data_IF_850905531533
#
_entry.id   IF_850905531533
#
_cell.length_a   1.000
_cell.length_b   1.000
_cell.length_c   1.000
_cell.angle_alpha   90.00
_cell.angle_beta   90.00
_cell.angle_gamma   90.00
#
_symmetry.space_group_name_H-M   'P 1'
#
loop_
_entity.id
_entity.type
_entity.pdbx_description
1 polymer ?
#
# COMPACT_ATOMS: atom_id res chain seq x y z
N UNK A 1 11.49 -8.83 1.93
CA UNK A 1 10.38 -7.45 2.55
C UNK A 1 9.34 -8.19 2.65
N UNK A 2 8.27 -6.96 2.99
CA UNK A 2 7.21 -7.85 3.19
C UNK A 2 6.28 -7.70 1.61
N UNK A 3 5.10 -8.92 1.70
CA UNK A 3 4.18 -8.30 0.16
C UNK A 3 2.99 -8.14 1.03
N UNK A 4 2.39 -6.83 -0.04
CA UNK A 4 1.02 -6.59 0.46
C UNK A 4 -0.18 -6.85 -0.72
N UNK A 5 -1.41 -7.30 -0.72
CA UNK A 5 -2.10 -7.29 -1.51
C UNK A 5 -3.67 -6.82 -0.83
N UNK A 6 -4.85 -6.67 -1.94
CA UNK A 6 -5.38 -6.24 -1.42
C UNK A 6 -6.98 -5.98 -2.33
N UNK A 7 -8.02 -6.44 -1.82
CA UNK A 7 -9.44 -5.95 -2.62
C UNK A 7 -10.58 -5.31 -2.33
N UNK A 8 -10.77 -4.65 -3.11
CA UNK A 8 -11.98 -3.83 -2.82
C UNK A 8 -13.44 -3.96 -3.57
N UNK A 9 -14.78 -4.29 -3.32
CA UNK A 9 -16.21 -4.71 -4.46
C UNK A 9 -16.94 -3.79 -3.50
N UNK A 10 -17.80 -3.09 -4.13
CA UNK A 10 -19.04 -2.91 -3.82
C UNK A 10 -20.43 -3.43 -3.83
N UNK A 11 -20.14 -4.04 -5.24
CA UNK A 11 -21.86 -4.81 -4.94
C UNK A 11 -21.12 -6.70 -4.66
N UNK A 12 -19.72 -6.96 -4.24
CA UNK A 12 -20.03 -8.04 -3.91
C UNK A 12 -19.67 -8.02 -2.44
N UNK A 13 -20.24 -9.00 -1.38
CA UNK A 13 -19.71 -8.94 -0.01
C UNK A 13 -18.82 -9.74 0.19
N UNK A 14 -17.57 -9.31 0.83
CA UNK A 14 -16.01 -9.86 0.81
C UNK A 14 -15.75 -10.34 2.21
N UNK A 15 -16.69 -10.79 3.19
CA UNK A 15 -16.36 -11.32 4.56
C UNK A 15 -16.18 -12.63 4.42
N UNK A 16 -16.68 -13.80 3.27
CA UNK A 16 -16.02 -14.83 3.21
C UNK A 16 -15.42 -14.70 2.19
N UNK A 17 -14.38 -14.25 1.59
CA UNK A 17 -13.88 -13.53 0.61
C UNK A 17 -12.02 -14.61 0.90
N UNK A 18 -12.11 -14.78 2.20
CA UNK A 18 -10.85 -15.15 3.23
C UNK A 18 -9.95 -16.38 2.03
N UNK A 19 -10.39 -16.83 1.60
CA UNK A 19 -9.11 -18.23 0.86
C UNK A 19 -8.78 -17.41 -0.35
N UNK A 20 -9.72 -16.39 -1.23
CA UNK A 20 -9.54 -15.85 -2.55
C UNK A 20 -8.14 -14.80 -2.28
N UNK A 21 -8.48 -13.97 -0.94
CA UNK A 21 -7.75 -13.19 -0.36
C UNK A 21 -5.90 -13.96 0.26
N UNK A 22 -6.30 -15.14 0.67
CA UNK A 22 -4.98 -16.28 1.23
C UNK A 22 -3.93 -16.43 -0.16
N UNK A 23 -5.08 -16.83 -1.14
CA UNK A 23 -4.33 -17.48 -2.62
C UNK A 23 -3.81 -16.20 -3.12
N UNK A 24 -4.32 -15.09 -3.32
CA UNK A 24 -3.36 -13.75 -3.55
C UNK A 24 -2.01 -13.68 -2.70
N UNK A 25 -2.25 -13.24 -1.38
CA UNK A 25 -0.83 -13.35 -0.47
C UNK A 25 -0.17 -13.92 -0.46
N UNK A 26 -0.16 -15.42 -0.49
CA UNK A 26 0.52 -16.60 -0.93
C UNK A 26 1.28 -16.91 -2.39
N UNK A 27 1.08 -16.17 -2.75
CA UNK A 27 2.08 -16.00 -4.39
C UNK A 27 3.12 -15.01 -3.66
N UNK A 28 2.70 -13.97 -2.84
CA UNK A 28 4.04 -12.93 -2.51
C UNK A 28 5.02 -13.68 -0.98
N UNK A 29 5.34 -15.27 -1.32
CA UNK A 29 5.81 -15.80 -0.24
C UNK A 29 7.53 -15.64 -0.14
N UNK A 30 7.70 -15.36 -1.28
CA UNK A 30 9.09 -15.04 -1.52
C UNK A 30 9.55 -13.94 -1.11
N UNK A 31 8.74 -12.86 -0.58
CA UNK A 31 9.12 -11.72 -0.22
C UNK A 31 8.92 -11.30 1.64
N UNK A 32 8.16 -12.21 2.54
CA UNK A 32 7.70 -12.45 3.30
C UNK A 32 7.43 -13.96 3.65
N UNK A 33 8.55 -14.71 3.90
CA UNK A 33 8.18 -16.60 4.23
C UNK A 33 7.80 -16.70 5.75
N UNK A 34 7.65 -15.66 5.98
CA UNK A 34 7.41 -15.90 8.20
C UNK A 34 6.07 -15.86 8.56
N UNK A 35 4.98 -14.96 8.12
CA UNK A 35 3.75 -15.09 8.20
C UNK A 35 2.96 -14.50 7.20
N UNK A 36 1.58 -15.53 6.90
CA UNK A 36 0.57 -15.00 6.44
C UNK A 36 -0.57 -14.46 7.02
N UNK A 37 -1.22 -13.32 6.71
CA UNK A 37 -2.42 -12.71 7.38
C UNK A 37 -3.43 -12.45 6.57
N UNK A 38 -4.67 -11.98 6.82
CA UNK A 38 -5.27 -11.60 5.75
C UNK A 38 -7.13 -11.40 6.37
N UNK A 39 -7.11 -9.82 6.33
CA UNK A 39 -8.09 -9.09 6.92
C UNK A 39 -9.55 -9.28 6.33
N UNK A 40 -10.62 -9.65 5.96
CA UNK A 40 -11.74 -9.49 5.38
C UNK A 40 -13.20 -8.68 6.51
N UNK A 41 -13.86 -8.22 5.86
CA UNK A 41 -14.81 -6.83 5.72
C UNK A 41 -16.06 -6.68 4.57
N UNK A 42 -17.42 -6.29 5.02
CA UNK A 42 -18.10 -5.71 3.41
C UNK A 42 -17.75 -5.85 2.36
N UNK A 43 -17.04 -4.68 2.38
CA UNK A 43 -16.29 -4.15 1.11
C UNK A 43 -14.85 -4.24 0.85
N UNK A 44 -13.99 -4.65 1.93
CA UNK A 44 -12.41 -4.39 1.75
C UNK A 44 -11.93 -6.13 2.34
N UNK A 45 -10.78 -6.16 1.50
CA UNK A 45 -10.15 -7.20 1.92
C UNK A 45 -8.14 -7.22 1.92
N UNK A 46 -7.85 -7.17 2.87
CA UNK A 46 -6.39 -7.15 2.85
C UNK A 46 -5.86 -8.45 3.02
N UNK A 47 -4.65 -8.55 2.80
CA UNK A 47 -3.59 -9.57 2.58
C UNK A 47 -2.06 -9.19 2.79
N UNK A 48 -1.45 -9.33 3.71
CA UNK A 48 0.16 -9.61 4.18
C UNK A 48 0.65 -10.46 4.29
N UNK A 49 1.92 -10.74 3.86
CA UNK A 49 2.78 -11.38 3.39
C UNK A 49 3.94 -10.70 4.51
N UNK A 50 4.32 -11.78 5.37
CA UNK A 50 5.86 -10.95 6.48
C UNK A 50 7.14 -11.36 6.06
N UNK A 51 7.74 -10.63 6.28
CA UNK A 51 9.22 -10.70 6.66
C UNK A 51 10.13 -9.97 7.96
N UNK A 52 9.60 -10.76 9.31
CA UNK A 52 9.83 -10.77 10.52
C UNK A 52 11.29 -9.56 10.59
N UNK A 53 11.17 -8.10 10.69
CA UNK A 53 12.39 -7.70 10.76
C UNK A 53 12.17 -6.81 11.97
N UNK A 54 11.29 -6.09 12.38
CA UNK A 54 10.94 -5.82 13.68
C UNK A 54 9.56 -5.75 14.65
N UNK A 55 9.84 -6.02 16.22
CA UNK A 55 8.12 -6.58 16.61
C UNK A 55 7.41 -7.59 15.68
N UNK A 56 8.63 -8.62 16.22
CA UNK A 56 7.49 -10.07 15.75
C UNK A 56 5.79 -9.94 16.28
N UNK A 57 5.68 -9.58 17.75
CA UNK A 57 4.17 -9.78 18.11
C UNK A 57 3.72 -8.09 17.83
N UNK A 58 4.29 -7.24 18.34
CA UNK A 58 3.44 -6.46 17.90
C UNK A 58 2.92 -5.89 16.58
N UNK A 59 3.53 -5.97 15.38
CA UNK A 59 3.66 -5.95 13.46
C UNK A 59 3.21 -6.81 13.07
N UNK A 60 1.70 -7.86 13.66
CA UNK A 60 1.20 -8.44 13.25
C UNK A 60 0.16 -7.13 12.24
N UNK A 61 -0.18 -7.98 10.76
CA UNK A 61 -0.66 -7.58 9.81
C UNK A 61 -1.41 -8.10 8.81
N UNK A 62 -2.35 -7.69 8.50
CA UNK A 62 -3.30 -6.63 8.73
C UNK A 62 -3.83 -5.86 9.56
N UNK A 63 -3.32 -4.79 10.44
CA UNK A 63 -3.14 -4.04 11.58
C UNK A 63 -4.35 -3.13 11.98
N UNK A 64 -5.52 -3.75 12.65
CA UNK A 64 -6.47 -2.76 12.75
C UNK A 64 -6.44 -1.47 14.15
N UNK A 65 -6.77 -0.28 14.16
CA UNK A 65 -6.92 0.51 15.20
C UNK A 65 -8.40 1.65 15.01
N UNK A 66 -8.99 1.79 15.56
CA UNK A 66 -9.98 2.87 16.12
C UNK A 66 -9.88 4.50 16.66
N UNK A 67 -10.64 5.43 15.90
CA UNK A 67 -10.73 6.48 16.53
C UNK A 67 -11.77 6.94 16.79
N UNK A 68 -12.57 6.82 17.93
CA UNK A 68 -14.24 6.87 18.36
C UNK A 68 -14.21 5.65 17.65
N UNK A 69 -15.52 5.84 17.21
CA UNK A 69 -16.58 4.64 16.38
C UNK A 69 -15.79 4.13 14.77
N UNK A 70 -15.22 5.11 14.29
CA UNK A 70 -14.51 4.31 13.14
C UNK A 70 -13.10 3.53 13.30
N UNK A 71 -12.96 2.68 12.85
CA UNK A 71 -11.96 1.59 12.54
C UNK A 71 -11.10 1.63 11.12
N UNK A 72 -9.84 1.95 11.41
CA UNK A 72 -8.81 1.69 10.38
C UNK A 72 -8.25 0.18 10.41
N UNK A 73 -8.20 -0.19 8.93
CA UNK A 73 -6.88 -1.30 9.07
C UNK A 73 -5.53 -1.09 8.06
N UNK A 74 -4.66 -1.65 8.18
CA UNK A 74 -3.43 -1.00 7.32
C UNK A 74 -2.91 -2.66 6.91
N UNK A 75 -2.86 -2.58 5.86
CA UNK A 75 -1.08 -3.47 5.27
C UNK A 75 -0.19 -2.31 4.85
N UNK A 76 1.05 -3.11 5.06
CA UNK A 76 2.24 -2.04 5.14
C UNK A 76 3.88 -3.02 4.22
N UNK A 77 4.22 -2.12 3.45
CA UNK A 77 5.61 -2.64 3.32
C UNK A 77 6.72 -1.83 3.32
N UNK A 78 7.40 -1.62 3.79
CA UNK A 78 8.34 -0.77 3.96
C UNK A 78 9.13 -0.32 5.16
N UNK A 79 9.55 0.65 5.52
CA UNK A 79 10.33 0.91 6.77
C UNK A 79 10.18 2.90 7.13
N UNK A 80 10.09 3.09 8.22
CA UNK A 80 9.54 4.87 8.07
C UNK A 80 11.33 4.86 9.01
N UNK A 81 11.68 5.67 8.71
CA UNK A 81 12.73 6.70 9.25
C UNK A 81 12.70 7.48 10.67
N UNK A 82 11.74 8.12 10.35
CA UNK A 82 11.02 9.03 11.67
C UNK A 82 10.03 8.76 12.62
N UNK A 83 10.09 7.60 12.66
CA UNK A 83 9.19 6.89 13.79
C UNK A 83 9.16 7.52 14.60
N UNK A 84 9.79 7.87 15.47
CA UNK A 84 9.76 8.19 16.87
C UNK A 84 9.61 9.76 16.65
N UNK A 85 9.72 10.69 15.78
CA UNK A 85 9.35 11.91 15.66
C UNK A 85 7.85 12.38 15.44
N UNK A 86 7.47 10.94 14.37
CA UNK A 86 5.57 10.76 14.33
C UNK A 86 5.04 10.87 15.75
N UNK A 87 5.96 9.47 16.65
CA UNK A 87 5.55 8.84 17.36
C UNK A 87 5.29 9.96 18.73
N UNK A 88 6.32 10.87 19.12
CA UNK A 88 6.42 12.07 19.91
C UNK A 88 4.92 13.14 19.12
N UNK A 89 5.17 13.66 17.86
CA UNK A 89 4.09 14.29 17.78
C UNK A 89 2.18 13.95 17.85
N UNK A 90 2.29 12.66 17.80
CA UNK A 90 0.98 12.15 17.72
C UNK A 90 0.58 11.99 19.64
N UNK A 91 1.94 11.69 19.93
CA UNK A 91 1.60 11.70 21.72
C UNK A 91 0.94 12.92 21.89
N UNK A 92 1.64 14.23 21.30
CA UNK A 92 0.71 15.24 21.53
C UNK A 92 -0.44 15.61 21.33
N UNK A 93 -0.91 14.73 20.21
CA UNK A 93 -2.26 14.46 19.85
C UNK A 93 -2.83 14.02 20.48
N UNK A 94 -2.48 13.11 21.47
CA UNK A 94 -3.58 12.42 22.51
C UNK A 94 -3.91 10.71 22.20
N UNK A 95 -2.81 10.54 21.18
CA UNK A 95 -2.69 8.90 20.78
C UNK A 95 -1.56 8.24 21.72
N UNK A 96 -2.15 7.09 21.79
CA UNK A 96 -1.25 5.88 22.60
C UNK A 96 -0.76 5.03 21.78
N UNK A 97 0.19 4.31 22.41
CA UNK A 97 0.43 3.18 21.40
C UNK A 97 0.41 1.99 22.43
N UNK A 98 0.53 0.91 21.69
CA UNK A 98 0.59 -0.64 22.11
C UNK A 98 1.83 -1.06 22.19
N UNK A 99 2.96 -0.94 21.27
CA UNK A 99 4.41 -1.10 20.98
C UNK A 99 4.99 -0.44 20.15
N UNK A 100 6.26 -0.97 19.43
CA UNK A 100 7.10 -0.43 18.69
C UNK A 100 7.01 -0.53 17.18
N UNK A 101 6.12 -1.16 16.89
CA UNK A 101 5.86 -1.00 15.24
C UNK A 101 5.90 0.15 14.81
N UNK A 102 6.59 0.48 13.56
CA UNK A 102 6.50 1.70 12.83
C UNK A 102 4.92 1.48 11.78
N UNK A 103 4.67 0.37 11.70
CA UNK A 103 2.97 0.38 11.42
C UNK A 103 1.90 0.89 12.20
N UNK A 104 2.35 0.88 13.36
CA UNK A 104 1.42 1.41 14.44
C UNK A 104 1.40 2.89 14.13
N UNK A 105 2.29 3.55 14.15
CA UNK A 105 2.94 5.00 13.64
C UNK A 105 2.18 5.57 12.66
N UNK A 106 2.40 4.55 11.42
CA UNK A 106 2.33 5.27 9.90
C UNK A 106 0.29 4.83 10.40
N UNK A 107 -0.52 3.90 10.75
CA UNK A 107 -1.54 4.06 10.92
C UNK A 107 -2.55 4.94 11.52
N UNK A 108 -1.28 5.45 12.94
CA UNK A 108 -1.97 6.50 13.87
C UNK A 108 -2.02 7.70 13.08
N UNK A 109 -0.77 7.58 12.06
CA UNK A 109 -0.54 9.39 11.51
C UNK A 109 -1.63 9.63 10.40
N UNK A 110 -2.14 8.42 9.66
CA UNK A 110 -3.30 8.20 8.70
C UNK A 110 -4.41 8.63 9.17
N UNK A 111 -5.26 8.22 10.71
CA UNK A 111 -6.11 8.46 11.63
C UNK A 111 -6.11 9.91 12.17
N UNK A 112 -4.76 10.83 11.66
CA UNK A 112 -4.82 11.95 12.20
C UNK A 112 -4.39 13.22 11.50
N UNK A 113 -4.15 12.69 10.21
CA UNK A 113 -3.84 13.74 9.40
C UNK A 113 -4.28 13.34 7.95
N UNK A 114 -5.15 12.11 8.05
CA UNK A 114 -5.73 11.39 6.64
C UNK A 114 -4.43 11.40 5.26
N UNK A 115 -5.31 11.96 4.36
CA UNK A 115 -3.76 12.11 2.91
C UNK A 115 -2.69 12.65 3.40
N UNK A 116 -3.09 13.73 4.25
CA UNK A 116 -1.57 15.16 4.22
C UNK A 116 -0.67 13.82 5.07
N UNK A 117 -1.20 12.44 5.78
CA UNK A 117 -0.02 11.92 6.31
C UNK A 117 1.05 11.73 5.35
N UNK A 118 1.26 12.02 4.28
CA UNK A 118 2.03 11.10 2.83
C UNK A 118 3.09 12.17 3.37
N UNK A 119 3.06 13.94 3.55
CA UNK A 119 3.54 15.13 3.92
C UNK A 119 4.80 15.33 4.76
N UNK A 120 3.91 14.03 6.32
CA UNK A 120 4.80 13.80 7.71
C UNK A 120 5.77 12.48 7.37
N UNK A 121 5.84 11.54 6.70
CA UNK A 121 6.34 10.59 6.27
C UNK A 121 8.04 10.15 6.13
N UNK A 122 8.80 9.67 6.31
CA UNK A 122 9.94 9.71 6.13
C UNK A 122 10.61 8.41 6.26
N UNK A 123 10.63 7.50 4.43
CA UNK A 123 11.15 6.00 4.85
C UNK A 123 10.58 5.67 2.99
N UNK A 124 11.09 4.56 2.82
CA UNK A 124 10.57 3.31 2.09
C UNK A 124 8.78 2.73 1.90
N UNK A 125 8.29 2.84 1.97
CA UNK A 125 7.17 2.38 1.79
C UNK A 125 6.33 2.49 0.71
N UNK A 126 5.10 1.31 1.21
CA UNK A 126 4.10 1.37 0.20
C UNK A 126 3.05 0.42 0.77
N UNK A 127 1.58 1.66 1.02
CA UNK A 127 0.79 0.55 1.90
C UNK A 127 -0.74 1.38 1.16
N UNK A 128 -1.46 0.36 1.99
CA UNK A 128 -2.63 0.87 2.15
C UNK A 128 -3.54 0.58 3.57
N UNK A 129 -4.32 1.50 3.52
CA UNK A 129 -5.18 2.13 4.61
C UNK A 129 -6.55 1.68 4.23
N UNK A 130 -7.77 1.27 4.62
CA UNK A 130 -9.60 0.94 4.65
C UNK A 130 -10.06 1.66 5.79
N UNK A 131 -10.74 3.03 5.32
CA UNK A 131 -11.70 3.47 6.58
C UNK A 131 -13.08 2.82 6.32
N UNK A 132 -13.33 1.92 7.41
CA UNK A 132 -14.93 1.53 7.63
C UNK A 132 -16.13 2.66 6.94
N UNK A 133 -15.79 3.86 8.32
CA UNK A 133 -17.01 4.93 7.94
C UNK A 133 -16.96 5.29 6.61
N UNK A 134 -16.03 5.69 6.29
CA UNK A 134 -15.66 6.69 4.41
C UNK A 134 -15.96 5.51 3.53
N UNK A 135 -15.54 4.38 3.92
CA UNK A 135 -16.19 3.10 2.78
C UNK A 135 -14.84 3.47 1.91
N UNK A 136 -13.71 3.64 2.65
CA UNK A 136 -12.53 4.79 1.50
C UNK A 136 -10.90 3.57 1.62
N UNK A 137 -10.84 3.50 0.10
CA UNK A 137 -9.34 2.85 0.17
C UNK A 137 -8.35 3.64 0.21
N UNK A 138 -7.09 4.02 0.88
CA UNK A 138 -6.17 4.98 1.06
C UNK A 138 -4.61 4.37 0.34
N UNK A 139 -4.41 4.69 -0.35
CA UNK A 139 -2.54 4.00 -0.82
C UNK A 139 -1.78 5.08 -0.68
N UNK A 140 -0.65 4.88 -0.10
CA UNK A 140 0.48 5.62 -0.34
C UNK A 140 1.83 5.24 -1.08
N UNK A 141 2.95 5.37 -1.87
CA UNK A 141 4.05 5.04 -2.57
C UNK A 141 5.15 6.43 -2.43
N UNK A 142 6.33 5.43 -1.52
CA UNK A 142 7.01 6.48 -1.20
C UNK A 142 7.63 7.14 -2.19
N UNK A 143 8.77 8.13 -2.07
CA UNK A 143 8.90 9.36 -3.27
C UNK A 143 9.49 8.81 -3.97
N UNK A 144 10.35 7.46 -3.60
CA UNK A 144 11.40 7.28 -5.05
C UNK A 144 11.06 5.86 -5.76
N UNK A 145 9.67 5.07 -4.83
CA UNK A 145 8.88 3.93 -5.36
C UNK A 145 9.97 2.88 -4.69
N UNK A 146 10.86 2.78 -3.68
CA UNK A 146 11.27 2.05 -3.04
C UNK A 146 10.81 0.30 -3.30
N UNK A 147 9.47 0.64 -2.99
CA UNK A 147 8.51 -0.17 -2.42
C UNK A 147 7.53 -0.50 -3.97
N UNK A 148 7.61 -1.59 -4.32
CA UNK A 148 6.17 -1.47 -5.76
C UNK A 148 5.34 -2.10 -5.00
N UNK A 149 4.03 -1.62 -6.26
CA UNK A 149 2.73 -1.42 -6.05
C UNK A 149 2.28 -1.29 -7.21
N UNK A 150 1.27 -2.24 -7.70
CA UNK A 150 0.73 -2.10 -8.95
C UNK A 150 -0.65 -2.59 -8.36
N UNK A 151 -1.67 -2.04 -9.24
CA UNK A 151 -3.25 -1.68 -8.93
C UNK A 151 -3.88 -1.84 -10.88
N UNK A 152 -5.29 -2.37 -10.45
CA UNK A 152 -6.38 -2.21 -11.59
C UNK A 152 -7.59 -1.97 -11.30
N UNK A 153 -8.29 -1.57 -11.89
CA UNK A 153 -9.75 -1.49 -11.02
C UNK A 153 -10.61 -2.17 -11.98
N UNK A 154 -11.69 -2.62 -11.62
CA UNK A 154 -12.70 -3.61 -11.69
C UNK A 154 -13.78 -3.17 -12.10
N UNK A 155 -14.86 -4.37 -12.63
CA UNK A 155 -16.22 -3.97 -12.57
C UNK A 155 -17.01 -3.39 -11.82
N UNK A 156 -16.40 -3.75 -10.67
CA UNK A 156 -17.33 -3.37 -9.36
C UNK A 156 -16.29 -2.78 -8.16
N UNK A 157 -15.22 -2.64 -8.43
CA UNK A 157 -14.13 -2.72 -7.29
C UNK A 157 -12.81 -2.35 -7.98
N UNK A 158 -11.73 -2.15 -7.14
CA UNK A 158 -10.16 -2.20 -7.69
C UNK A 158 -9.23 -3.06 -6.24
N UNK A 159 -8.17 -3.58 -6.99
CA UNK A 159 -7.66 -4.76 -6.78
C UNK A 159 -5.96 -3.60 -6.88
N UNK A 160 -4.83 -3.96 -5.44
CA UNK A 160 -3.78 -3.89 -5.65
C UNK A 160 -2.65 -4.45 -5.15
N UNK A 161 -1.73 -4.84 -5.27
CA UNK A 161 -0.34 -5.45 -4.75
C UNK A 161 1.01 -5.41 -4.82
N UNK A 162 1.84 -5.84 -4.14
CA UNK A 162 3.34 -5.33 -4.45
C UNK A 162 3.80 -6.17 -5.32
N UNK A 163 2.86 -7.38 -6.40
CA UNK A 163 3.51 -7.93 -7.11
C UNK A 163 2.63 -8.07 -8.37
N UNK A 164 2.11 -8.33 -9.65
CA UNK A 164 1.48 -8.23 -10.44
C UNK A 164 0.91 -10.16 -10.05
N UNK A 165 1.89 -10.55 -9.78
CA UNK A 165 1.12 -12.03 -9.80
C UNK A 165 -0.30 -12.17 -8.87
N UNK A 166 0.13 -11.61 -7.61
CA UNK A 166 -1.02 -11.29 -6.69
C UNK A 166 -2.44 -11.02 -7.35
N UNK A 167 -2.10 -10.24 -7.71
CA UNK A 167 -3.94 -9.43 -8.92
C UNK A 167 -3.97 -10.76 -9.58
N UNK A 168 -2.72 -11.90 -10.79
CA UNK A 168 -3.04 -12.33 -11.12
C UNK A 168 -3.76 -13.80 -10.43
N UNK A 169 -3.54 -13.92 -9.31
CA UNK A 169 -3.91 -14.93 -8.21
C UNK A 169 -5.60 -14.84 -7.72
N UNK A 170 -6.07 -13.60 -8.77
CA UNK A 170 -7.54 -13.53 -7.96
C UNK A 170 -8.16 -14.02 -9.54
N UNK A 171 -9.44 -14.92 -9.11
CA UNK A 171 -9.93 -15.79 -10.20
C UNK A 171 -10.49 -14.93 -11.56
N UNK A 172 -11.26 -13.90 -10.74
CA UNK A 172 -11.46 -12.38 -11.84
C UNK A 172 -10.46 -11.57 -13.05
N UNK A 173 -9.42 -11.60 -12.42
CA UNK A 173 -8.34 -11.44 -13.27
C UNK A 173 -7.77 -12.40 -14.21
N UNK A 174 -7.74 -11.88 -15.69
CA UNK A 174 -7.49 -12.74 -16.59
C UNK A 174 -5.38 -12.10 -16.69
N UNK A 175 -4.82 -13.31 -17.03
CA UNK A 175 -3.56 -12.92 -17.53
C UNK A 175 -3.47 -12.47 -19.17
N UNK A 176 -4.03 -11.37 -19.36
CA UNK A 176 -3.85 -11.05 -20.96
C UNK A 176 -2.30 -9.84 -20.77
N UNK A 177 -2.13 -9.76 -21.73
CA UNK A 177 -0.69 -8.76 -22.17
C UNK A 177 -1.47 -8.44 -23.85
N UNK A 178 -1.44 -7.03 -23.50
CA UNK A 178 -1.92 -6.04 -25.52
C UNK A 178 -0.02 -5.76 -25.71
N UNK A 179 -0.48 -4.90 -26.52
CA UNK A 179 0.75 -4.68 -27.40
C UNK A 179 1.19 -3.59 -26.17
N UNK A 180 1.12 -2.85 -25.52
CA UNK A 180 1.61 -2.07 -24.47
C UNK A 180 2.65 -2.93 -23.46
N UNK A 181 1.99 -3.73 -22.88
CA UNK A 181 2.56 -4.78 -22.11
C UNK A 181 3.54 -5.59 -22.90
N UNK A 182 3.86 -5.82 -24.19
CA UNK A 182 4.58 -6.60 -25.09
C UNK A 182 5.36 -5.21 -25.39
N UNK A 183 5.41 -3.80 -25.36
CA UNK A 183 6.85 -3.19 -25.55
C UNK A 183 7.61 -2.93 -23.94
N UNK A 184 6.43 -2.59 -22.65
CA UNK A 184 7.26 -2.84 -21.39
C UNK A 184 8.30 -3.95 -21.44
N UNK A 185 7.63 -5.09 -21.86
CA UNK A 185 8.90 -6.43 -21.67
C UNK A 185 9.88 -6.54 -22.99
N UNK A 186 9.74 -6.60 -23.66
CA UNK A 186 10.80 -6.45 -25.09
C UNK A 186 11.70 -5.08 -25.40
N UNK A 187 11.12 -3.93 -25.05
CA UNK A 187 11.22 -2.37 -25.77
C UNK A 187 12.37 -2.18 -23.97
N UNK A 188 11.80 -2.12 -23.36
CA UNK A 188 12.60 -1.94 -21.59
C UNK A 188 13.06 -2.64 -20.54
N UNK A 189 12.67 -3.56 -21.26
CA UNK A 189 12.78 -5.27 -19.92
C UNK A 189 14.78 -4.74 -19.38
N UNK A 190 14.79 -5.47 -18.36
CA UNK A 190 14.21 -5.25 -16.82
C UNK A 190 13.47 -4.34 -16.45
N UNK A 191 13.33 -3.13 -16.65
CA UNK A 191 12.95 -1.61 -16.81
C UNK A 191 11.72 -1.92 -17.24
N UNK A 192 10.30 -0.80 -16.67
CA UNK A 192 8.92 -0.20 -16.88
C UNK A 192 8.52 1.28 -17.11
N UNK A 193 8.20 1.68 -17.74
CA UNK A 193 7.69 3.32 -18.22
C UNK A 193 6.96 3.62 -16.71
N UNK A 194 7.61 4.45 -15.74
CA UNK A 194 6.91 4.57 -14.60
C UNK A 194 5.26 5.07 -14.74
N UNK A 195 4.42 4.04 -14.20
CA UNK A 195 3.08 3.67 -13.78
C UNK A 195 2.34 2.90 -14.63
N UNK A 196 3.29 2.24 -15.22
CA UNK A 196 2.90 0.90 -16.56
C UNK A 196 3.49 -0.34 -15.91
N UNK A 197 1.97 -0.97 -15.92
CA UNK A 197 1.81 -2.79 -15.74
C UNK A 197 2.27 -3.47 -16.66
N UNK A 198 2.68 -4.95 -16.83
CA UNK A 198 3.07 -5.57 -18.01
C UNK A 198 1.49 -6.50 -18.48
N UNK A 199 0.68 -6.78 -17.34
CA UNK A 199 -0.65 -6.95 -17.78
C UNK A 199 -1.50 -6.12 -18.34
N UNK A 200 -2.79 -6.63 -19.05
CA UNK A 200 -3.69 -5.28 -19.66
C UNK A 200 -4.41 -5.11 -18.45
N UNK A 201 -4.71 -3.14 -18.28
CA UNK A 201 -5.35 -2.60 -17.51
C UNK A 201 -4.73 -2.71 -15.97
N UNK A 202 -3.69 -2.88 -15.92
CA UNK A 202 -2.56 -3.65 -14.70
C UNK A 202 -1.70 -2.04 -14.53
N UNK A 203 -1.44 -1.08 -13.78
CA UNK A 203 -0.94 -0.06 -13.72
C UNK A 203 -0.05 -0.05 -12.28
N UNK A 204 1.40 0.53 -12.83
CA UNK A 204 1.76 0.36 -11.42
C UNK A 204 2.14 1.99 -10.44
N UNK A 205 1.56 2.00 -9.40
CA UNK A 205 1.59 3.30 -8.72
C UNK A 205 2.38 4.19 -8.93
N UNK A 206 2.94 5.13 -9.34
CA UNK A 206 4.13 5.96 -9.64
C UNK A 206 4.95 6.65 -8.33
N UNK A 207 6.19 6.82 -8.36
CA UNK A 207 6.98 7.07 -7.17
C UNK A 207 6.42 8.13 -6.62
N UNK A 208 6.23 8.88 -5.70
CA UNK A 208 5.46 9.80 -4.84
C UNK A 208 4.16 10.54 -4.95
N UNK A 209 3.59 9.24 -5.17
CA UNK A 209 1.83 9.35 -5.36
C UNK A 209 1.24 8.69 -4.36
N UNK A 210 -0.18 9.04 -3.96
CA UNK A 210 -0.67 9.01 -3.18
C UNK A 210 -2.32 8.32 -3.80
N UNK A 211 -3.16 7.69 -3.71
CA UNK A 211 -4.12 7.58 -4.36
C UNK A 211 -5.58 6.54 -3.66
N UNK A 212 -6.71 7.56 -3.80
CA UNK A 212 -7.97 6.71 -2.87
C UNK A 212 -8.52 6.17 -4.09
N UNK A 213 -9.62 4.99 -3.18
CA UNK A 213 -10.34 4.39 -4.36
C UNK A 213 -11.69 4.30 -3.38
N UNK A 214 -12.71 5.30 -3.82
CA UNK A 214 -14.08 4.99 -3.43
C UNK A 214 -15.44 4.67 -3.98
N UNK A 215 -16.23 4.50 -3.62
CA UNK A 215 -17.74 4.53 -5.11
C UNK A 215 -17.92 5.52 -5.37
N UNK A 216 -16.74 6.95 -5.31
CA UNK A 216 -16.46 7.61 -5.98
C UNK A 216 -16.33 7.70 -7.14
N UNK A 217 -15.09 6.94 -7.47
CA UNK A 217 -14.19 6.23 -8.14
C UNK A 217 -12.47 6.63 -7.83
N UNK A 218 -11.86 6.36 -8.63
CA UNK A 218 -10.47 6.50 -8.46
C UNK A 218 -9.51 7.90 -8.56
N UNK A 219 -8.85 8.48 -7.09
CA UNK A 219 -7.92 9.76 -7.30
C UNK A 219 -6.80 9.01 -7.18
N UNK A 220 -5.82 9.58 -8.18
CA UNK A 220 -4.52 9.62 -8.09
C UNK A 220 -3.42 11.13 -7.90
N UNK A 221 -2.59 11.51 -7.09
CA UNK A 221 -1.78 12.63 -7.10
C UNK A 221 -0.76 12.05 -6.73
N UNK A 222 0.35 13.35 -7.63
CA UNK A 222 1.51 12.98 -6.96
C UNK A 222 2.09 14.15 -5.41
N UNK A 223 2.43 14.00 -4.46
CA UNK A 223 2.44 14.38 -2.87
C UNK A 223 3.54 15.33 -3.21
N UNK A 224 5.12 14.71 -3.78
CA UNK A 224 6.01 14.98 -3.37
C UNK A 224 6.93 15.24 -4.88
N UNK A 225 7.44 16.22 -5.07
CA UNK A 225 8.46 16.38 -6.43
C UNK A 225 10.02 16.66 -6.00
N UNK A 226 10.60 16.14 -6.54
CA UNK A 226 12.16 16.83 -6.54
C UNK A 226 12.35 18.69 -6.69
N UNK A 227 12.68 19.49 -6.19
CA UNK A 227 13.23 20.83 -6.25
C UNK A 227 14.52 20.87 -6.68
N UNK A 228 14.80 21.11 -8.11
CA UNK A 228 15.83 21.12 -8.18
C UNK A 228 15.91 23.06 -7.88
N UNK A 229 17.31 22.88 -6.78
CA UNK A 229 17.69 24.06 -6.83
C UNK A 229 18.93 24.53 -6.97
N UNK A 230 19.72 26.17 -7.59
CA UNK A 230 21.05 26.18 -8.01
C UNK A 230 22.50 24.98 -6.96
N UNK A 231 22.73 24.36 -7.59
CA UNK A 231 23.58 23.87 -6.32
C UNK A 231 25.36 25.02 -5.79
N UNK A 232 25.00 25.50 -4.87
CA UNK A 232 26.17 26.76 -4.33
C UNK A 232 26.94 26.00 -3.72
N UNK A 233 27.42 24.87 -3.33
CA UNK A 233 28.09 23.92 -2.96
C UNK A 233 29.74 24.13 -3.32
N UNK A 234 30.67 24.94 -2.75
CA UNK A 234 31.94 24.69 -3.17
C UNK A 234 32.75 22.97 -3.04
N UNK A 235 33.86 22.72 -4.12
CA UNK A 235 34.62 21.81 -3.36
C UNK A 235 35.53 21.85 -2.19
N UNK A 236 35.30 22.82 -1.38
CA UNK A 236 36.57 23.23 -0.60
C UNK A 236 35.22 22.86 1.04
N UNK A 237 34.33 22.69 0.36
CA UNK A 237 33.24 22.46 1.59
C UNK A 237 32.97 21.08 1.54
#
# INVERSE_FOLDING_TARGET
MCGITGWVDYRKNLDNERETMAKMAETLSKRGPDDTNVWTSQHAALGHKRLVVVDPEGGKQPMTRNKGENRYTICYNGELYNTEDLRKALLLKGYSFNGHSDTEVLLTSYMEWKEKCLDHLNGIFAFAVWDDIEERLFIGRDRLGVKPLFFLETASGFMFASEQKALLAHPDVKPEVDREGLCEVFGLGPSRSPGAGVFKNMKELRPAHGLTFSKNGLKTWRYWNVKSEVHTDSLEE
#
